data_IF_503582635591
#
_entry.id   IF_503582635591
#
_cell.length_a   1.000
_cell.length_b   1.000
_cell.length_c   1.000
_cell.angle_alpha   90.00
_cell.angle_beta   90.00
_cell.angle_gamma   90.00
#
_symmetry.space_group_name_H-M   'P 1'
#
loop_
_entity.id
_entity.type
_entity.pdbx_description
1 polymer ?
#
# COMPACT_ATOMS: atom_id res chain seq x y z
N UNK A 1 -3.87 -35.04 -32.00
CA UNK A 1 -2.62 -35.25 -30.49
C UNK A 1 -1.97 -34.92 -30.34
N UNK A 2 -1.93 -34.39 -29.14
CA UNK A 2 -0.93 -33.08 -29.00
C UNK A 2 0.77 -33.64 -28.55
N UNK A 3 1.97 -32.90 -29.44
CA UNK A 3 3.02 -33.02 -28.81
C UNK A 3 3.90 -32.00 -28.24
N UNK A 4 4.70 -31.97 -26.81
CA UNK A 4 5.07 -31.40 -26.34
C UNK A 4 6.49 -30.60 -27.18
N UNK A 5 6.44 -29.18 -26.64
CA UNK A 5 8.26 -29.12 -26.58
C UNK A 5 8.11 -27.53 -25.78
N UNK A 6 8.94 -28.21 -24.35
CA UNK A 6 10.06 -27.89 -23.86
C UNK A 6 10.61 -26.39 -23.95
N UNK A 7 10.91 -26.01 -22.82
CA UNK A 7 12.11 -25.02 -22.41
C UNK A 7 12.54 -23.61 -23.61
N UNK A 8 12.19 -22.86 -22.52
CA UNK A 8 12.73 -21.24 -23.01
C UNK A 8 13.23 -21.27 -21.58
N UNK A 9 14.57 -21.62 -20.94
CA UNK A 9 15.60 -20.52 -20.30
C UNK A 9 16.35 -19.63 -21.46
N UNK A 10 15.71 -17.85 -20.74
CA UNK A 10 16.83 -17.21 -21.03
C UNK A 10 17.14 -16.11 -19.96
N UNK A 11 18.17 -16.67 -19.30
CA UNK A 11 18.82 -16.37 -17.96
C UNK A 11 19.68 -15.41 -19.09
N UNK A 12 19.82 -14.07 -18.49
CA UNK A 12 20.41 -12.84 -18.53
C UNK A 12 19.41 -11.40 -18.70
N UNK A 13 19.67 -11.08 -16.86
CA UNK A 13 21.26 -10.14 -16.85
C UNK A 13 21.29 -9.86 -15.08
N UNK A 14 22.22 -10.28 -14.63
CA UNK A 14 22.85 -9.61 -13.31
C UNK A 14 22.21 -8.51 -12.36
N UNK A 15 22.79 -8.43 -11.03
CA UNK A 15 22.30 -7.87 -9.90
C UNK A 15 21.93 -6.33 -10.12
N UNK A 16 20.48 -5.56 -9.24
CA UNK A 16 20.35 -4.28 -8.93
C UNK A 16 20.39 -4.61 -7.63
N UNK A 17 21.49 -4.75 -6.65
CA UNK A 17 21.60 -4.47 -5.06
C UNK A 17 20.54 -3.14 -4.63
N UNK A 18 19.64 -3.00 -4.76
CA UNK A 18 18.71 -1.93 -3.85
C UNK A 18 17.84 -2.61 -2.99
N UNK A 19 17.73 -2.55 -2.06
CA UNK A 19 17.49 -2.96 -0.50
C UNK A 19 15.87 -2.22 -0.84
N UNK A 20 15.11 -2.91 -0.42
CA UNK A 20 13.79 -2.64 -0.60
C UNK A 20 13.02 -3.39 -0.89
N UNK A 21 12.33 -4.43 -0.25
CA UNK A 21 11.16 -5.74 0.03
C UNK A 21 10.80 -6.10 -1.75
N UNK A 22 11.65 -7.51 -1.26
CA UNK A 22 11.14 -8.43 -3.03
C UNK A 22 9.98 -8.64 -2.45
N UNK A 23 8.88 -9.00 -3.73
CA UNK A 23 7.74 -9.42 -4.04
C UNK A 23 7.60 -10.35 -3.27
N UNK A 24 6.75 -10.15 -1.91
CA UNK A 24 6.22 -11.46 -1.04
C UNK A 24 5.23 -12.09 -1.78
N UNK A 25 6.01 -13.96 -2.15
CA UNK A 25 5.18 -14.56 -2.90
C UNK A 25 4.09 -14.63 -2.21
N UNK A 26 3.07 -14.08 -1.13
CA UNK A 26 2.24 -14.78 -0.37
C UNK A 26 0.62 -14.19 -1.10
N UNK A 27 0.32 -14.62 -1.44
CA UNK A 27 -1.27 -14.15 -2.22
C UNK A 27 -1.50 -12.64 -1.86
N UNK A 28 -2.19 -11.46 -2.45
CA UNK A 28 -2.91 -10.40 -1.70
C UNK A 28 -5.09 -11.51 -1.13
N UNK A 29 -4.64 -10.61 -0.13
CA UNK A 29 -5.94 -11.10 0.86
C UNK A 29 -7.09 -10.14 1.22
N UNK A 30 -8.27 -10.10 1.61
CA UNK A 30 -8.95 -9.24 2.24
C UNK A 30 -8.76 -9.15 3.74
N UNK A 31 -8.83 -8.31 4.66
CA UNK A 31 -8.46 -8.30 5.72
C UNK A 31 -9.52 -8.31 6.34
N UNK A 32 -9.14 -9.12 8.21
CA UNK A 32 -9.65 -9.45 8.63
C UNK A 32 -10.48 -8.08 9.48
N UNK A 33 -11.70 -7.90 10.60
CA UNK A 33 -11.54 -6.73 11.65
C UNK A 33 -10.48 -6.08 12.31
N UNK A 34 -10.04 -4.89 12.65
CA UNK A 34 -8.98 -4.91 13.08
C UNK A 34 -7.23 -5.03 12.66
N UNK A 35 -7.48 -5.61 11.03
CA UNK A 35 -5.90 -6.64 10.96
C UNK A 35 -5.46 -5.14 10.02
N UNK A 36 -5.71 -4.11 9.62
CA UNK A 36 -5.67 -3.07 8.89
C UNK A 36 -5.11 -2.15 9.71
N UNK A 37 -5.33 -2.04 10.86
CA UNK A 37 -5.31 -1.27 12.38
C UNK A 37 -3.22 -0.99 12.06
N UNK A 38 -3.47 0.44 12.39
CA UNK A 38 -1.42 0.59 12.05
C UNK A 38 -1.23 1.73 11.24
N UNK A 39 -0.54 1.62 11.15
CA UNK A 39 0.74 3.60 10.22
C UNK A 39 1.64 2.35 9.20
N UNK A 40 0.96 3.30 7.81
CA UNK A 40 1.61 2.30 6.78
C UNK A 40 1.91 3.18 5.73
N UNK A 41 3.30 2.90 5.39
CA UNK A 41 4.00 3.81 4.35
C UNK A 41 4.64 3.13 3.23
N UNK A 42 4.29 4.17 1.91
CA UNK A 42 5.10 3.94 0.76
C UNK A 42 6.70 3.81 0.58
N UNK A 43 6.96 4.16 1.26
CA UNK A 43 8.72 4.71 1.82
C UNK A 43 8.98 5.27 2.68
N UNK A 44 10.47 5.52 2.79
CA UNK A 44 10.65 6.16 4.18
C UNK A 44 11.51 7.81 3.77
N UNK A 45 11.20 8.11 2.42
CA UNK A 45 11.51 9.29 2.13
C UNK A 45 10.31 10.69 2.68
N UNK A 46 10.76 11.91 2.38
CA UNK A 46 9.63 13.23 3.23
C UNK A 46 8.80 13.31 2.43
N UNK A 47 8.60 12.64 0.81
CA UNK A 47 7.70 12.84 0.30
C UNK A 47 7.05 11.37 -0.18
N UNK A 48 7.24 10.66 0.83
CA UNK A 48 6.42 9.00 0.25
C UNK A 48 5.29 9.33 1.65
N UNK A 49 3.59 8.29 1.30
CA UNK A 49 2.90 8.91 2.02
C UNK A 49 2.83 8.30 3.12
N UNK A 50 1.63 8.96 4.06
CA UNK A 50 1.19 8.16 5.20
C UNK A 50 0.25 7.70 5.36
N UNK A 51 -0.27 6.27 5.67
CA UNK A 51 -2.25 6.02 5.82
C UNK A 51 -2.34 5.31 7.41
N UNK A 52 -2.89 5.76 8.48
CA UNK A 52 -2.76 5.54 9.39
C UNK A 52 -4.73 5.25 9.57
N UNK A 53 -4.66 3.84 10.01
CA UNK A 53 -5.61 2.96 10.55
C UNK A 53 -6.21 3.17 11.68
N UNK A 54 -7.29 3.41 12.40
CA UNK A 54 -7.38 2.97 14.10
C UNK A 54 -8.86 3.04 14.07
N UNK A 55 -9.50 1.88 14.08
CA UNK A 55 -10.97 1.56 14.72
C UNK A 55 -11.96 1.58 13.72
N UNK A 56 -11.63 1.29 12.56
CA UNK A 56 -11.98 1.89 11.05
C UNK A 56 -11.92 3.28 10.48
N UNK A 57 -11.14 4.24 10.96
CA UNK A 57 -11.00 5.81 10.95
C UNK A 57 -9.71 5.56 9.81
N UNK A 58 -9.64 6.37 9.04
CA UNK A 58 -8.50 6.98 8.31
C UNK A 58 -7.98 7.74 7.88
N UNK A 59 -6.51 8.26 8.21
CA UNK A 59 -5.77 8.97 8.07
C UNK A 59 -5.33 9.23 6.87
N UNK A 60 -5.23 10.05 5.94
CA UNK A 60 -3.78 9.82 4.79
C UNK A 60 -3.38 11.15 4.94
N UNK A 61 -1.90 11.34 4.13
CA UNK A 61 -1.24 12.93 3.81
C UNK A 61 -0.33 11.84 2.68
N UNK A 62 -0.04 13.34 2.10
CA UNK A 62 0.25 12.67 0.73
C UNK A 62 1.69 12.54 0.55
N UNK A 63 2.59 13.35 1.82
CA UNK A 63 3.84 13.02 1.84
C UNK A 63 3.96 13.02 3.61
N UNK A 64 5.43 12.55 4.19
CA UNK A 64 5.60 12.74 5.75
C UNK A 64 6.03 14.13 5.95
N UNK A 65 6.41 14.76 5.43
CA UNK A 65 7.02 16.21 4.99
C UNK A 65 5.64 16.79 5.56
N UNK A 66 4.52 16.96 5.49
CA UNK A 66 3.30 17.75 5.38
C UNK A 66 2.82 18.39 4.51
N UNK A 67 3.71 18.64 3.40
CA UNK A 67 3.70 19.54 2.01
C UNK A 67 3.24 18.57 1.26
N UNK A 68 1.39 18.04 1.15
CA UNK A 68 0.77 17.56 0.86
C UNK A 68 -0.65 17.06 1.25
N UNK A 69 -1.25 17.01 0.34
CA UNK A 69 -3.36 17.08 0.76
C UNK A 69 -3.40 16.01 1.99
N UNK A 70 -4.14 16.43 3.04
CA UNK A 70 -4.39 15.64 4.48
C UNK A 70 -5.59 14.89 4.13
N UNK A 71 -6.08 13.73 3.88
CA UNK A 71 -7.34 13.34 3.93
C UNK A 71 -7.71 12.52 5.04
N UNK A 72 -9.35 12.72 5.43
CA UNK A 72 -10.07 11.70 6.28
C UNK A 72 -10.90 10.99 6.13
N UNK A 73 -10.94 10.10 6.80
CA UNK A 73 -12.25 9.02 6.29
C UNK A 73 -12.41 8.04 6.76
N UNK A 74 -12.80 6.46 6.09
CA UNK A 74 -13.05 5.70 7.16
C UNK A 74 -13.27 4.06 5.90
N UNK A 75 -12.44 3.34 6.66
CA UNK A 75 -12.36 1.60 6.04
C UNK A 75 -13.22 0.83 6.47
N UNK A 76 -14.30 0.16 5.74
CA UNK A 76 -15.09 -0.72 5.70
C UNK A 76 -14.86 -2.10 4.81
N UNK A 77 -14.75 -3.46 5.00
CA UNK A 77 -14.42 -4.26 4.85
C UNK A 77 -13.10 -3.98 3.16
N UNK A 78 -12.16 -3.40 3.50
CA UNK A 78 -11.37 -3.46 3.04
C UNK A 78 -11.76 -2.02 1.89
N UNK A 79 -12.87 -1.61 1.78
CA UNK A 79 -12.87 -0.18 1.12
C UNK A 79 -12.61 0.96 2.01
N UNK A 80 -11.82 1.61 1.59
CA UNK A 80 -11.06 3.08 1.96
C UNK A 80 -12.17 3.66 1.18
N UNK A 81 -12.91 4.79 2.26
CA UNK A 81 -13.28 5.73 1.58
C UNK A 81 -12.93 7.37 2.25
N UNK A 82 -12.34 7.89 1.93
CA UNK A 82 -12.14 9.42 1.76
C UNK A 82 -12.81 10.87 1.65
N UNK A 83 -13.47 11.29 2.64
CA UNK A 83 -14.41 11.76 3.14
C UNK A 83 -14.11 13.41 3.46
N UNK A 84 -13.24 13.81 3.56
CA UNK A 84 -12.76 14.95 3.93
C UNK A 84 -11.17 15.13 3.24
N UNK A 85 -10.99 16.05 2.61
CA UNK A 85 -9.21 16.46 2.00
C UNK A 85 -9.03 17.75 2.46
N UNK A 86 -7.98 18.38 2.80
CA UNK A 86 -7.71 19.22 3.03
C UNK A 86 -6.27 19.84 2.22
N UNK A 87 -6.47 20.52 1.37
CA UNK A 87 -4.98 20.61 0.27
C UNK A 87 -4.25 21.47 1.16
N UNK A 88 -2.73 20.71 1.18
CA UNK A 88 -1.62 21.14 1.69
C UNK A 88 -0.42 21.02 0.31
N UNK A 89 -0.07 22.47 -0.27
CA UNK A 89 0.62 22.48 -1.25
C UNK A 89 -0.20 23.09 -2.38
N UNK A 90 1.24 22.49 -3.59
CA UNK A 90 0.80 23.17 -4.86
C UNK A 90 0.50 22.24 -5.63
N UNK A 91 -0.01 20.94 -5.34
CA UNK A 91 -0.84 19.82 -6.36
C UNK A 91 -2.46 19.52 -5.19
N UNK A 92 -3.17 18.59 -5.97
CA UNK A 92 -4.36 18.17 -5.89
C UNK A 92 -4.81 16.91 -6.06
N UNK A 93 -4.82 16.17 -4.49
CA UNK A 93 -4.82 14.33 -4.50
C UNK A 93 -6.59 14.73 -5.10
N UNK A 94 -6.48 14.01 -5.85
CA UNK A 94 -7.79 13.85 -6.30
C UNK A 94 -8.50 12.56 -6.32
N UNK A 95 -8.08 11.22 -5.74
CA UNK A 95 -8.81 9.89 -5.41
C UNK A 95 -9.84 10.00 -3.69
N UNK A 96 -10.85 9.57 -4.41
CA UNK A 96 -11.37 9.28 -2.93
C UNK A 96 -11.77 8.26 -2.09
N UNK A 97 -11.18 7.00 -2.91
CA UNK A 97 -11.56 5.87 -2.41
C UNK A 97 -10.65 4.85 -2.92
N UNK A 98 -9.87 3.76 -1.96
CA UNK A 98 -9.16 2.34 -2.58
C UNK A 98 -9.80 1.34 -2.24
N UNK A 99 -9.48 0.30 -2.76
CA UNK A 99 -9.45 -1.21 -2.16
C UNK A 99 -8.25 -1.36 -1.65
N UNK A 100 -7.79 -2.01 -0.43
CA UNK A 100 -6.76 -2.43 0.31
C UNK A 100 -7.00 -4.20 0.89
N UNK A 101 -6.06 -4.66 0.27
CA UNK A 101 -5.43 -6.16 0.69
C UNK A 101 -4.73 -5.98 1.59
N UNK A 102 -4.04 -7.33 2.09
CA UNK A 102 -2.74 -7.45 2.61
C UNK A 102 -2.37 -8.46 2.06
N UNK A 103 -0.90 -8.66 1.79
CA UNK A 103 -0.17 -9.54 0.68
C UNK A 103 1.17 -9.66 1.56
N UNK A 104 1.34 -11.03 2.59
CA UNK A 104 1.91 -11.19 3.59
C UNK A 104 2.34 -9.75 4.83
N UNK A 105 3.14 -9.03 4.88
CA UNK A 105 2.83 -8.17 6.23
C UNK A 105 2.36 -6.84 5.17
N UNK A 106 2.48 -6.52 4.49
CA UNK A 106 2.23 -5.55 3.03
C UNK A 106 0.47 -4.88 3.00
N UNK A 107 0.10 -3.79 2.58
CA UNK A 107 -1.01 -2.92 2.37
C UNK A 107 -1.05 -3.48 0.95
N UNK A 108 -1.43 -3.44 0.43
CA UNK A 108 -1.94 -3.12 -1.23
C UNK A 108 -3.03 -2.21 -1.68
N UNK A 109 -2.84 -1.33 -1.78
CA UNK A 109 -4.12 -0.51 -2.13
C UNK A 109 -4.37 -0.19 -3.85
N UNK A 110 -5.14 -0.40 -4.25
CA UNK A 110 -5.96 0.26 -5.24
C UNK A 110 -6.47 1.37 -5.64
N UNK A 111 -6.14 2.40 -5.76
CA UNK A 111 -6.98 3.55 -5.98
C UNK A 111 -8.12 3.13 -7.54
N UNK A 112 -9.47 3.88 -7.39
CA UNK A 112 -10.28 4.13 -8.17
C UNK A 112 -10.11 4.37 -9.77
N UNK A 113 -8.82 4.83 -9.37
CA UNK A 113 -8.35 5.24 -10.93
C UNK A 113 -7.51 4.10 -11.86
N UNK A 114 -7.29 3.14 -10.67
CA UNK A 114 -6.21 1.68 -11.16
C UNK A 114 -5.48 2.04 -10.66
N UNK A 115 -4.81 3.17 -9.99
CA UNK A 115 -3.66 2.91 -9.28
C UNK A 115 -2.72 2.15 -8.22
N UNK A 116 -2.01 1.77 -8.32
CA UNK A 116 -1.49 0.53 -7.09
C UNK A 116 -0.41 1.17 -6.55
N UNK A 117 -0.24 1.33 -5.04
CA UNK A 117 0.14 1.70 -4.31
C UNK A 117 0.41 0.05 -2.86
N UNK A 118 2.09 -0.01 -2.75
CA UNK A 118 2.35 -1.10 -1.68
C UNK A 118 2.64 -0.26 -0.44
N UNK A 119 2.01 -0.16 0.59
CA UNK A 119 2.09 0.38 1.47
C UNK A 119 2.73 -0.86 2.81
N UNK A 120 3.83 -0.65 3.46
CA UNK A 120 5.04 -0.63 4.83
C UNK A 120 4.32 -0.68 6.36
N UNK A 121 3.97 -1.41 6.76
CA UNK A 121 4.01 -1.26 8.19
C UNK A 121 4.88 -0.14 8.64
N UNK A 122 5.01 0.49 9.37
CA UNK A 122 5.76 1.70 9.74
C UNK A 122 6.06 0.85 11.10
N UNK A 123 5.88 0.38 12.03
CA UNK A 123 6.31 -0.66 12.99
C UNK A 123 6.39 -2.17 12.67
N UNK A 124 7.24 -2.72 12.72
CA UNK A 124 7.51 -4.35 12.67
C UNK A 124 6.66 -5.44 13.26
N UNK A 125 5.46 -5.66 12.81
CA UNK A 125 4.86 -6.46 13.28
C UNK A 125 5.58 -7.81 13.78
N UNK A 126 6.54 -8.22 14.05
CA UNK A 126 7.97 -9.22 14.54
C UNK A 126 8.47 -8.58 16.31
N UNK A 127 6.86 -9.09 16.47
CA UNK A 127 6.73 -8.47 18.10
C UNK A 127 5.89 -9.38 18.66
N UNK A 128 4.69 -10.27 18.38
CA UNK A 128 3.71 -11.06 18.53
C UNK A 128 4.42 -12.42 18.75
N UNK A 129 5.47 -12.37 19.85
CA UNK A 129 5.22 -13.87 20.44
C UNK A 129 4.54 -13.60 21.49
#
# INVERSE_FOLDING_TARGET
MTTAACCACLTSCLPWDKGGGGPTDEPARPAAAGELDGVWLTGEDENDSILTINDDQVYFTESQSGEGDTCEGTVVNGLIQLESCERNGGRVFTERSAHALLQGDDLRLTWVSGEQETYTPMLDVAGRE
#
